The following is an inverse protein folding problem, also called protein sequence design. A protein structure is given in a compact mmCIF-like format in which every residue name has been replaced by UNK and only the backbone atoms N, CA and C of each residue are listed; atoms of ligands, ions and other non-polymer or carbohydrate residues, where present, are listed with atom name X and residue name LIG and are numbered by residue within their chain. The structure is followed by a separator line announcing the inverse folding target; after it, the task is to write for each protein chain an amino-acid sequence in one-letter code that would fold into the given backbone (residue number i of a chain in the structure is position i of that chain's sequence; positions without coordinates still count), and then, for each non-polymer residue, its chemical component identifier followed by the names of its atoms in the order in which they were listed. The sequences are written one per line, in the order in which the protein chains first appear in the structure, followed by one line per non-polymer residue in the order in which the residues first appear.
data_IF_469881510669
#
_entry.id   IF_469881510669
#
_cell.length_a   1.000
_cell.length_b   1.000
_cell.length_c   1.000
_cell.angle_alpha   90.00
_cell.angle_beta   90.00
_cell.angle_gamma   90.00
#
_symmetry.space_group_name_H-M   'P 1'
#
loop_
_entity.id
_entity.type
_entity.pdbx_description
1 polymer ?
#
# COMPACT_ATOMS: atom_id res chain seq x y z
N UNK A 1 -5.88 -6.72 9.55
CA UNK A 1 -6.60 -7.75 7.82
C UNK A 1 -7.02 -6.55 7.40
N UNK A 2 -7.68 -6.09 6.21
CA UNK A 2 -8.13 -4.97 5.75
C UNK A 2 -9.77 -4.68 5.86
N UNK A 3 -10.50 -6.14 6.40
CA UNK A 3 -11.76 -5.74 7.47
C UNK A 3 -11.64 -5.40 8.97
N UNK A 4 -10.40 -5.11 9.27
CA UNK A 4 -10.28 -4.62 10.64
C UNK A 4 -10.15 -3.13 10.45
N UNK A 5 -9.83 -2.22 9.22
CA UNK A 5 -10.14 -1.15 9.13
C UNK A 5 -10.92 -0.71 9.95
N UNK A 6 -10.68 0.74 10.67
CA UNK A 6 -11.52 1.51 11.43
C UNK A 6 -12.71 2.37 10.61
N UNK A 7 -13.72 2.09 11.25
CA UNK A 7 -15.01 2.45 10.66
C UNK A 7 -15.35 3.77 10.02
N UNK A 8 -14.12 4.63 10.56
CA UNK A 8 -14.11 6.04 10.32
C UNK A 8 -13.28 6.37 8.40
N UNK A 9 -13.22 5.23 8.04
CA UNK A 9 -12.29 5.12 6.68
C UNK A 9 -13.07 4.65 6.05
N UNK A 10 -14.59 4.23 6.30
CA UNK A 10 -15.46 3.35 4.89
C UNK A 10 -15.19 1.92 5.43
N UNK A 11 -16.01 1.58 3.96
CA UNK A 11 -16.40 0.23 3.59
C UNK A 11 -14.44 -0.20 3.04
N UNK A 12 -14.30 -1.25 3.96
CA UNK A 12 -12.64 -1.48 4.11
C UNK A 12 -12.42 -2.42 2.17
N UNK A 13 -13.23 -2.80 1.71
CA UNK A 13 -13.20 -2.91 0.36
C UNK A 13 -12.94 -1.81 -0.72
N UNK A 14 -13.89 -0.83 -0.45
CA UNK A 14 -13.49 0.95 -1.76
C UNK A 14 -12.13 1.15 -1.36
N UNK A 15 -11.73 1.23 0.15
CA UNK A 15 -10.24 1.48 0.44
C UNK A 15 -9.47 0.49 -0.42
N UNK A 16 -9.97 -1.14 0.15
CA UNK A 16 -8.30 -2.06 -1.11
C UNK A 16 -8.55 -1.20 -2.36
N UNK A 17 -9.69 -1.40 -2.49
CA UNK A 17 -9.54 -1.09 -4.29
C UNK A 17 -8.94 -0.22 -5.08
N UNK A 18 -9.00 0.82 -4.13
CA UNK A 18 -8.62 2.20 -4.12
C UNK A 18 -6.96 2.13 -3.70
N UNK A 19 -6.29 1.67 -2.99
CA UNK A 19 -4.95 1.41 -2.17
C UNK A 19 -4.68 0.57 -3.55
N UNK A 20 -4.95 -0.75 -3.82
CA UNK A 20 -4.97 -1.25 -5.18
C UNK A 20 -4.87 -0.49 -6.51
N UNK A 21 -5.52 0.34 -6.77
CA UNK A 21 -5.41 1.47 -7.83
C UNK A 21 -4.64 2.29 -7.82
N UNK A 22 -4.18 2.15 -7.29
CA UNK A 22 -2.82 4.08 -6.60
C UNK A 22 -1.43 2.71 -7.41
N UNK A 23 -1.73 1.43 -6.38
CA UNK A 23 0.05 0.89 -6.62
C UNK A 23 -0.46 0.33 -8.16
N UNK A 24 -1.01 0.25 -8.68
CA UNK A 24 -1.25 -0.21 -10.28
C UNK A 24 -0.80 0.87 -10.86
N UNK A 25 -1.40 1.85 -10.92
CA UNK A 25 -0.94 2.59 -11.50
C UNK A 25 -0.45 3.90 -11.77
N UNK A 26 0.46 3.94 -10.58
CA UNK A 26 2.20 4.15 -10.21
C UNK A 26 1.60 5.30 -9.26
N UNK A 27 0.17 5.75 -8.78
CA UNK A 27 0.31 6.57 -7.71
C UNK A 27 0.99 6.96 -6.59
N UNK A 28 1.27 5.84 -5.72
CA UNK A 28 2.22 6.11 -4.76
C UNK A 28 3.58 6.80 -5.57
N UNK A 29 4.21 6.28 -6.53
CA UNK A 29 5.61 6.99 -7.10
C UNK A 29 5.11 8.45 -7.52
N UNK A 30 4.26 8.59 -8.14
CA UNK A 30 3.86 10.25 -8.50
C UNK A 30 4.03 11.13 -7.11
N UNK A 31 3.44 10.30 -5.71
CA UNK A 31 3.30 10.81 -4.71
C UNK A 31 4.75 11.22 -4.06
N UNK A 32 5.57 10.74 -3.97
CA UNK A 32 6.95 9.94 -3.26
C UNK A 32 7.88 11.41 -4.08
N UNK A 33 7.42 11.22 -5.28
CA UNK A 33 8.68 12.04 -6.43
C UNK A 33 8.60 13.63 -5.72
N UNK A 34 6.81 13.55 -5.92
CA UNK A 34 6.46 15.34 -5.56
C UNK A 34 7.14 15.82 -4.20
N UNK A 35 6.85 14.78 -3.42
CA UNK A 35 7.12 14.65 -1.84
C UNK A 35 8.96 14.78 -1.77
N UNK A 36 9.64 14.08 -2.77
CA UNK A 36 11.32 14.56 -2.60
C UNK A 36 11.77 15.82 -3.11
N UNK A 37 10.78 16.31 -3.95
CA UNK A 37 11.18 17.47 -4.71
C UNK A 37 10.78 19.04 -3.96
N UNK A 38 9.62 18.72 -2.97
CA UNK A 38 9.23 19.73 -2.03
C UNK A 38 10.11 19.63 -0.92
N UNK A 39 10.29 18.25 -0.32
CA UNK A 39 11.56 18.69 1.31
C UNK A 39 12.48 18.93 0.72
N UNK A 40 13.36 18.49 -0.66
CA UNK A 40 14.56 18.92 -1.25
C UNK A 40 14.24 20.84 -0.99
N UNK A 41 13.46 21.24 -1.89
CA UNK A 41 13.18 23.14 -1.97
C UNK A 41 13.66 23.45 -0.67
N UNK A 42 12.74 22.80 0.05
CA UNK A 42 12.47 23.14 1.94
C UNK A 42 13.62 22.91 2.48
N UNK A 43 15.05 22.32 2.09
CA UNK A 43 16.02 22.03 3.02
C UNK A 43 16.24 21.12 3.61
N UNK A 44 15.00 19.99 3.57
CA UNK A 44 14.57 18.58 4.35
C UNK A 44 15.29 17.85 4.13
N UNK A 45 15.99 17.49 2.89
CA UNK A 45 16.50 16.34 2.52
C UNK A 45 17.57 16.83 1.35
N UNK A 46 18.78 15.94 2.21
CA UNK A 46 19.98 15.61 1.24
C UNK A 46 19.87 14.73 0.44
N UNK A 47 20.35 14.69 -0.89
CA UNK A 47 20.73 13.30 -1.55
C UNK A 47 21.68 12.53 -1.54
N UNK A 48 23.05 13.82 -1.17
CA UNK A 48 24.17 12.81 -0.72
C UNK A 48 24.40 12.04 0.29
N UNK A 49 23.23 11.98 1.37
CA UNK A 49 22.89 10.73 2.63
C UNK A 49 21.90 10.62 2.33
N UNK A 50 21.52 8.94 2.58
CA UNK A 50 21.04 8.14 2.50
C UNK A 50 20.73 6.89 3.56
N UNK A 51 19.88 6.98 4.35
CA UNK A 51 19.71 6.35 5.27
C UNK A 51 18.94 4.65 4.99
N UNK A 52 19.19 3.80 5.06
CA UNK A 52 18.35 2.63 4.55
C UNK A 52 17.57 2.10 6.04
N UNK A 53 16.59 1.97 6.33
CA UNK A 53 15.99 1.18 7.22
C UNK A 53 15.24 0.12 6.51
N UNK A 54 15.34 -1.14 7.21
CA UNK A 54 13.99 -2.18 7.03
C UNK A 54 13.07 -2.71 8.21
N UNK A 55 11.78 -2.11 8.39
CA UNK A 55 10.95 -3.08 9.08
C UNK A 55 9.70 -3.60 8.15
N UNK A 56 9.76 -5.51 9.02
CA UNK A 56 8.88 -6.13 9.06
C UNK A 56 8.31 -6.46 9.49
N UNK A 57 6.48 -6.45 9.42
CA UNK A 57 5.64 -7.15 10.36
C UNK A 57 5.45 -8.64 9.63
N UNK A 58 5.48 -9.28 10.38
CA UNK A 58 4.87 -10.60 10.08
C UNK A 58 3.71 -10.81 9.87
N UNK A 59 2.60 -11.56 8.97
CA UNK A 59 1.62 -11.45 8.72
C UNK A 59 1.19 -12.25 9.53
N UNK A 60 -0.26 -12.45 9.99
CA UNK A 60 -0.95 -13.59 10.96
C UNK A 60 -0.99 -14.80 9.30
N UNK A 61 -1.09 -16.20 9.69
CA UNK A 61 -1.41 -17.52 8.99
C UNK A 61 -2.91 -16.54 8.23
N UNK A 62 -3.52 -16.15 9.17
CA UNK A 62 -4.95 -15.49 8.89
C UNK A 62 -5.25 -14.72 7.48
N UNK A 63 -4.32 -13.90 7.30
CA UNK A 63 -3.96 -12.69 6.81
C UNK A 63 -3.63 -13.15 4.84
N UNK A 64 -3.65 -14.22 4.59
CA UNK A 64 -3.67 -14.70 3.40
C UNK A 64 -4.87 -14.70 2.34
N UNK A 65 -5.70 -14.78 3.34
CA UNK A 65 -7.21 -14.48 2.81
C UNK A 65 -8.01 -16.28 2.09
N UNK A 66 -8.87 -16.72 2.41
CA UNK A 66 -9.17 -17.97 1.89
C UNK A 66 -9.70 -17.76 0.44
N UNK A 67 -9.37 -18.97 -0.12
CA UNK A 67 -9.33 -19.59 -0.96
C UNK A 67 -10.69 -18.93 -2.34
N UNK A 68 -10.78 -18.67 -3.63
CA UNK A 68 -11.75 -18.74 -4.23
C UNK A 68 -12.46 -20.30 -3.75
N UNK A 69 -13.59 -20.15 -3.45
CA UNK A 69 -14.32 -21.24 -3.96
C UNK A 69 -15.24 -21.10 -5.45
N UNK A 70 -14.68 -21.88 -6.77
CA UNK A 70 -15.49 -21.58 -7.24
C UNK A 70 -15.18 -21.82 -8.90
N UNK A 71 -13.91 -22.35 -9.22
CA UNK A 71 -14.22 -22.26 -10.69
C UNK A 71 -14.19 -23.52 -11.21
N UNK A 72 -15.23 -24.33 -10.98
CA UNK A 72 -15.65 -25.52 -11.83
C UNK A 72 -15.15 -25.20 -13.22
N UNK A 73 -13.69 -25.97 -13.46
CA UNK A 73 -13.33 -26.11 -14.70
C UNK A 73 -13.97 -27.61 -15.15
N UNK A 74 -15.08 -27.32 -16.00
CA UNK A 74 -15.49 -29.13 -16.63
C UNK A 74 -14.72 -29.69 -17.85
N UNK A 75 -13.95 -30.37 -17.79
CA UNK A 75 -12.71 -31.40 -18.51
C UNK A 75 -14.51 -31.59 -19.34
#
# INVERSE_FOLDING_TARGET
KWRDLPERYGPWKTVYQRFRQWRDDGTFERVLTRLHLRLRQDGFIDLDTWMVDSTTIRATRAAAGGGKKGARTNL
#
